data_IF_358734876090
#
_entry.id   IF_358734876090
#
_cell.length_a   1.000
_cell.length_b   1.000
_cell.length_c   1.000
_cell.angle_alpha   90.00
_cell.angle_beta   90.00
_cell.angle_gamma   90.00
#
_symmetry.space_group_name_H-M   'P 1'
#
loop_
_entity.id
_entity.type
_entity.pdbx_description
1 polymer ?
#
# COMPACT_ATOMS: atom_id res chain seq x y z
N UNK A 1 7.85 0.26 -8.41
CA UNK A 1 6.98 -0.54 -8.27
C UNK A 1 5.81 -0.15 -7.49
N UNK A 2 4.85 -0.48 -8.34
CA UNK A 2 3.24 0.20 -7.58
C UNK A 2 2.81 -0.94 -6.58
N UNK A 3 2.17 -0.86 -5.67
CA UNK A 3 1.64 -1.85 -4.56
C UNK A 3 0.23 -1.80 -4.34
N UNK A 4 -0.89 -2.36 -5.77
CA UNK A 4 -2.58 -2.11 -5.20
C UNK A 4 -2.82 -3.30 -4.53
N UNK A 5 -2.95 -3.12 -3.31
CA UNK A 5 -3.64 -3.68 -2.30
C UNK A 5 -5.05 -3.38 -1.70
N UNK A 6 -5.86 -4.39 -2.38
CA UNK A 6 -7.45 -3.41 -2.03
C UNK A 6 -8.09 -5.15 -1.23
N UNK A 7 -8.13 -4.79 -0.12
CA UNK A 7 -7.64 -3.60 1.23
C UNK A 7 -6.98 -4.40 2.26
N UNK A 8 -6.17 -3.64 2.88
CA UNK A 8 -5.49 -4.75 3.86
C UNK A 8 -6.41 -4.25 5.19
N UNK A 9 -6.48 -5.68 5.45
CA UNK A 9 -7.68 -5.86 7.02
C UNK A 9 -8.71 -5.78 6.94
N UNK A 10 -9.20 -5.55 5.10
CA UNK A 10 -10.63 -5.64 4.66
C UNK A 10 -11.15 -6.66 4.04
N UNK A 11 -12.39 -7.19 4.29
CA UNK A 11 -12.73 -8.89 3.77
C UNK A 11 -14.02 -8.84 2.66
N UNK A 12 -14.05 -7.45 2.14
CA UNK A 12 -15.38 -7.00 1.01
C UNK A 12 -15.22 -7.64 -0.07
N UNK A 13 -16.41 -8.34 -0.45
CA UNK A 13 -16.42 -9.38 -1.90
C UNK A 13 -15.52 -10.73 -1.44
N UNK A 14 -15.75 -11.05 0.19
CA UNK A 14 -15.57 -12.32 0.21
C UNK A 14 -13.59 -12.67 -0.07
N UNK A 15 -13.13 -11.53 0.35
CA UNK A 15 -11.91 -11.45 -0.47
C UNK A 15 -11.14 -11.76 1.24
N UNK A 16 -10.10 -12.83 1.07
CA UNK A 16 -9.19 -12.80 2.23
C UNK A 16 -8.10 -11.79 3.00
N UNK A 17 -8.54 -11.63 4.23
CA UNK A 17 -8.10 -10.44 5.12
C UNK A 17 -7.55 -11.30 6.58
N UNK A 18 -7.06 -10.67 7.54
CA UNK A 18 -6.18 -10.56 9.04
C UNK A 18 -6.14 -8.91 9.59
N UNK A 19 -6.38 -9.12 10.64
CA UNK A 19 -6.05 -8.18 11.71
C UNK A 19 -4.53 -7.62 11.84
N UNK A 20 -3.81 -8.57 11.37
CA UNK A 20 -2.47 -8.33 11.11
C UNK A 20 -2.14 -7.72 9.62
N UNK A 21 -2.70 -7.25 8.96
CA UNK A 21 -2.60 -7.59 7.36
C UNK A 21 -2.40 -5.27 7.46
N UNK A 22 -2.69 -4.95 8.44
CA UNK A 22 -2.24 -3.62 8.45
C UNK A 22 -0.43 -3.41 9.04
N UNK A 23 -0.62 -4.20 10.02
CA UNK A 23 1.39 -4.25 10.28
C UNK A 23 2.27 -4.93 9.16
N UNK A 24 1.19 -5.93 8.65
CA UNK A 24 2.00 -6.72 7.78
C UNK A 24 2.66 -5.78 6.37
N UNK A 25 1.45 -5.30 5.78
CA UNK A 25 1.62 -4.09 4.69
C UNK A 25 2.73 -3.10 4.85
N UNK A 26 3.13 -2.69 6.27
CA UNK A 26 4.13 -1.98 6.72
C UNK A 26 5.35 -2.62 6.36
N UNK A 27 5.47 -3.79 7.09
CA UNK A 27 6.36 -4.77 6.95
C UNK A 27 7.16 -5.60 5.32
N UNK A 28 6.30 -5.34 4.37
CA UNK A 28 6.19 -5.92 3.20
C UNK A 28 6.76 -4.57 2.42
N UNK A 29 6.12 -3.20 2.42
CA UNK A 29 6.68 -2.11 1.74
C UNK A 29 8.11 -1.57 2.41
N UNK A 30 8.48 -1.51 3.53
CA UNK A 30 9.53 -2.10 4.55
C UNK A 30 10.74 -2.73 3.82
N UNK A 31 10.14 -4.02 3.32
CA UNK A 31 10.92 -5.18 2.69
C UNK A 31 11.28 -4.43 1.21
N UNK A 32 10.32 -4.36 0.75
CA UNK A 32 10.35 -3.70 -0.97
C UNK A 32 11.50 -2.59 -1.06
N UNK A 33 11.03 -1.84 -0.23
CA UNK A 33 11.93 -0.28 -0.04
C UNK A 33 13.60 -0.98 0.17
N UNK A 34 13.73 -1.50 1.02
CA UNK A 34 15.07 -2.40 1.06
C UNK A 34 15.64 -2.98 0.22
N UNK A 35 14.92 -3.96 -0.59
CA UNK A 35 15.16 -4.30 -1.91
C UNK A 35 15.18 -3.77 -3.15
N UNK A 36 14.67 -2.62 -3.35
CA UNK A 36 14.71 -1.43 -4.12
C UNK A 36 16.16 -1.04 -3.75
N UNK A 37 16.21 -0.45 -3.01
CA UNK A 37 17.55 0.40 -2.48
C UNK A 37 18.79 -0.10 -2.68
N UNK A 38 18.87 -1.94 -2.44
CA UNK A 38 19.86 -2.52 -2.32
C UNK A 38 20.37 -2.53 -4.41
N UNK A 39 19.27 -2.94 -4.71
CA UNK A 39 19.53 -2.93 -6.36
C UNK A 39 19.83 -2.01 -6.67
N UNK A 40 19.33 -1.01 -6.68
CA UNK A 40 19.73 0.78 -7.20
C UNK A 40 21.15 0.77 -6.76
N UNK A 41 21.82 0.67 -5.46
CA UNK A 41 22.70 1.08 -5.10
C UNK A 41 23.12 2.16 -5.06
N UNK A 42 24.32 3.23 -5.22
CA UNK A 42 24.02 4.88 -5.09
C UNK A 42 23.85 4.96 -6.77
N UNK A 43 24.40 4.70 -7.44
CA UNK A 43 23.85 4.88 -8.58
C UNK A 43 22.08 5.40 -9.51
N UNK A 44 21.24 4.52 -8.79
CA UNK A 44 19.60 4.60 -9.08
C UNK A 44 19.30 4.49 -7.90
N UNK A 45 17.89 5.34 -7.83
CA UNK A 45 17.11 5.13 -6.93
C UNK A 45 15.59 4.47 -7.75
N UNK A 46 15.14 3.44 -7.33
CA UNK A 46 14.26 3.11 -7.83
C UNK A 46 12.50 3.35 -7.00
N UNK A 47 11.48 3.61 -7.95
CA UNK A 47 10.28 4.29 -6.72
C UNK A 47 9.60 3.41 -6.45
N UNK A 48 8.67 3.41 -5.03
CA UNK A 48 7.69 2.57 -4.69
C UNK A 48 6.84 3.79 -4.65
N UNK A 49 5.58 2.80 -5.18
CA UNK A 49 4.24 3.34 -4.75
C UNK A 49 3.26 2.58 -4.27
N UNK A 50 2.10 3.25 -3.91
CA UNK A 50 0.49 2.41 -3.11
C UNK A 50 -0.41 2.66 -3.99
N UNK A 51 -1.50 1.92 -4.49
CA UNK A 51 -2.60 2.58 -4.44
C UNK A 51 -3.64 2.98 -3.27
N UNK A 52 -3.97 3.96 -2.92
CA UNK A 52 -5.15 3.60 -1.75
C UNK A 52 -6.15 4.37 -1.89
N UNK A 53 -7.13 3.74 -1.40
CA UNK A 53 -8.73 3.92 -1.47
C UNK A 53 -9.40 5.15 -0.74
N UNK A 54 -10.67 5.21 -0.39
CA UNK A 54 -10.95 6.06 0.65
C UNK A 54 -11.08 5.88 1.98
N UNK A 55 -11.69 6.91 2.92
CA UNK A 55 -11.80 6.73 4.35
C UNK A 55 -11.89 5.51 4.93
N UNK A 56 -12.30 4.58 4.86
CA UNK A 56 -13.06 3.57 5.27
C UNK A 56 -11.63 2.58 5.47
N UNK A 57 -11.57 2.25 3.83
CA UNK A 57 -9.96 1.65 3.92
C UNK A 57 -8.58 2.14 4.21
N UNK A 58 -8.18 3.30 4.84
CA UNK A 58 -7.24 3.80 4.55
C UNK A 58 -6.99 3.62 6.39
N UNK A 59 -7.83 3.12 7.41
CA UNK A 59 -7.60 2.44 8.50
C UNK A 59 -6.94 1.35 8.74
N UNK A 60 -7.03 0.51 7.82
CA UNK A 60 -6.00 -0.67 7.59
C UNK A 60 -4.57 -0.46 7.13
N UNK A 61 -4.61 0.89 6.96
CA UNK A 61 -3.17 1.20 6.75
C UNK A 61 -2.59 1.89 7.89
N UNK A 62 -1.12 1.81 8.50
CA UNK A 62 -0.45 3.11 8.99
C UNK A 62 0.09 3.87 8.11
N UNK A 63 -0.50 4.98 7.98
CA UNK A 63 0.16 5.81 6.97
C UNK A 63 1.55 6.72 7.12
N UNK A 64 1.36 6.82 8.69
CA UNK A 64 2.26 7.82 9.44
C UNK A 64 3.90 6.51 9.52
N UNK A 65 3.69 5.57 9.35
CA UNK A 65 4.90 4.62 8.82
C UNK A 65 5.24 3.97 7.52
N UNK A 66 3.85 4.32 7.04
CA UNK A 66 3.97 3.94 5.11
C UNK A 66 4.65 5.09 4.66
N UNK A 67 4.31 6.18 4.44
CA UNK A 67 4.35 7.41 3.90
C UNK A 67 6.64 7.91 4.19
N UNK A 68 6.87 7.55 4.89
CA UNK A 68 8.56 7.57 4.98
C UNK A 68 8.85 6.39 3.69
N UNK A 69 8.12 5.35 3.34
CA UNK A 69 8.62 4.08 2.51
C UNK A 69 8.09 4.78 0.81
N UNK A 70 7.11 5.04 0.68
CA UNK A 70 7.19 5.65 -0.80
C UNK A 70 7.37 6.55 -1.08
N UNK A 71 7.35 6.87 -2.67
CA UNK A 71 7.63 8.05 -3.28
C UNK A 71 6.58 8.91 -3.19
N UNK A 72 5.24 7.96 -3.28
CA UNK A 72 3.77 8.66 -3.34
C UNK A 72 2.60 7.95 -3.33
N UNK A 73 1.49 8.41 -3.14
CA UNK A 73 0.19 7.52 -3.00
C UNK A 73 -0.64 7.79 -4.14
N UNK A 74 -1.57 6.77 -4.54
CA UNK A 74 -1.84 7.63 -5.82
C UNK A 74 -3.52 7.18 -5.27
N UNK A 75 -4.06 8.02 -5.82
CA UNK A 75 -5.68 8.21 -4.33
C UNK A 75 -6.54 7.61 -5.55
N UNK A 76 -7.11 6.37 -5.08
CA UNK A 76 -8.07 5.76 -5.87
C UNK A 76 -9.56 6.23 -6.20
N UNK A 77 -9.66 7.67 -6.63
CA UNK A 77 -10.86 8.66 -6.78
C UNK A 77 -11.72 8.51 -7.52
N UNK A 78 -11.93 7.16 -7.73
CA UNK A 78 -13.10 6.80 -8.59
C UNK A 78 -13.76 5.59 -7.77
N UNK A 79 -14.66 5.18 -8.50
CA UNK A 79 -15.74 4.06 -7.91
C UNK A 79 -16.37 4.00 -6.67
N UNK A 80 -16.53 5.70 -6.59
CA UNK A 80 -17.65 5.92 -5.50
C UNK A 80 -19.12 5.70 -5.55
N UNK A 81 -19.49 5.33 -7.28
CA UNK A 81 -20.90 4.94 -7.42
C UNK A 81 -20.91 4.11 -8.20
N UNK A 82 -21.49 3.08 -8.27
CA UNK A 82 -22.03 2.41 -9.22
C UNK A 82 -23.46 0.89 -9.25
N UNK A 83 -23.44 0.44 -10.34
CA UNK A 83 -24.66 -0.38 -10.45
C UNK A 83 -24.61 -1.83 -9.57
N UNK A 84 -23.69 -1.89 -8.11
CA UNK A 84 -23.99 -2.06 -7.05
C UNK A 84 -24.62 -2.04 -5.61
#
# INVERSE_FOLDING_TARGET
>A
VDIDWEYPGHHESGIASSPQDRANFTLLLQAIRRALDRAGGKDRRYTLSIAVADGPFVDGIDIAAVAPLVDWFDLMTYDFYGAW
#
